data_IF_220313160659
#
_entry.id   IF_220313160659
#
_cell.length_a   1.000
_cell.length_b   1.000
_cell.length_c   1.000
_cell.angle_alpha   90.00
_cell.angle_beta   90.00
_cell.angle_gamma   90.00
#
_symmetry.space_group_name_H-M   'P 1'
#
loop_
_entity.id
_entity.type
_entity.pdbx_description
1 polymer ?
#
# COMPACT_ATOMS: atom_id res chain seq x y z
N UNK A 1 12.41 42.95 -31.49
CA UNK A 1 13.94 43.22 -30.72
C UNK A 1 13.11 43.15 -29.10
N UNK A 2 13.39 42.01 -27.97
CA UNK A 2 12.77 41.98 -26.68
C UNK A 2 14.11 41.04 -26.06
N UNK A 3 14.50 41.64 -25.15
CA UNK A 3 16.07 41.21 -24.41
C UNK A 3 15.76 40.27 -23.51
N UNK A 4 16.97 39.51 -23.03
CA UNK A 4 17.30 38.48 -22.24
C UNK A 4 17.62 38.87 -21.04
N UNK A 5 17.99 37.78 -20.27
CA UNK A 5 18.60 37.39 -18.74
C UNK A 5 17.53 37.79 -17.82
N UNK A 6 17.80 36.64 -16.83
CA UNK A 6 18.29 36.15 -15.80
C UNK A 6 18.28 35.22 -15.42
N UNK A 7 18.79 34.15 -15.22
CA UNK A 7 19.39 32.53 -14.27
C UNK A 7 19.69 33.17 -13.24
N UNK A 8 18.85 32.91 -11.69
CA UNK A 8 19.65 32.62 -10.52
C UNK A 8 19.42 31.25 -10.61
N UNK A 9 21.05 30.78 -10.24
CA UNK A 9 20.74 29.95 -9.59
C UNK A 9 20.95 30.01 -7.81
N UNK A 10 20.31 28.50 -7.35
CA UNK A 10 19.90 28.92 -5.78
C UNK A 10 20.80 27.86 -5.69
N UNK A 11 21.90 27.67 -4.70
CA UNK A 11 22.76 26.88 -4.44
C UNK A 11 22.95 27.45 -2.41
N UNK A 12 22.14 26.05 -1.79
CA UNK A 12 22.62 25.98 -0.43
C UNK A 12 22.47 24.73 0.09
N UNK A 13 24.38 24.40 0.45
CA UNK A 13 24.04 23.60 1.53
C UNK A 13 23.48 22.03 1.79
N UNK A 14 24.22 21.01 1.98
CA UNK A 14 24.15 19.52 2.54
C UNK A 14 24.97 19.63 3.99
N UNK A 15 24.29 19.99 4.96
CA UNK A 15 24.91 20.08 6.15
C UNK A 15 25.04 18.52 6.28
N UNK A 16 26.36 18.32 6.57
CA UNK A 16 26.97 17.03 7.23
C UNK A 16 25.99 16.52 8.59
N UNK A 17 25.52 15.59 9.16
CA UNK A 17 25.49 15.48 10.62
C UNK A 17 26.41 14.25 10.90
N UNK A 18 27.20 14.33 11.64
CA UNK A 18 28.09 14.07 12.61
C UNK A 18 27.20 12.72 13.40
N UNK A 19 27.68 11.42 13.59
CA UNK A 19 27.20 10.35 14.63
C UNK A 19 27.75 10.54 15.75
N UNK A 20 27.51 11.06 16.68
CA UNK A 20 28.06 11.15 18.53
C UNK A 20 27.86 9.76 19.01
N UNK A 21 29.13 8.83 18.92
CA UNK A 21 29.34 7.76 19.53
C UNK A 21 28.97 7.99 21.03
N UNK A 22 27.71 7.06 21.68
CA UNK A 22 27.82 7.13 23.11
C UNK A 22 28.32 5.47 24.03
N UNK A 23 29.76 6.05 25.19
CA UNK A 23 30.15 5.25 25.91
C UNK A 23 28.77 4.01 26.16
N UNK A 24 29.63 2.73 25.77
CA UNK A 24 29.36 1.05 27.21
C UNK A 24 29.92 1.76 28.85
N UNK A 25 28.78 1.77 29.23
CA UNK A 25 28.61 1.43 31.01
C UNK A 25 28.55 0.14 31.39
N UNK A 26 29.62 -0.31 31.37
CA UNK A 26 29.25 -1.86 32.32
C UNK A 26 28.86 -1.33 33.67
N UNK A 27 27.83 -2.06 33.65
CA UNK A 27 27.05 -2.02 35.32
C UNK A 27 27.50 -3.79 36.01
N UNK A 28 28.16 -3.34 36.88
CA UNK A 28 28.49 -3.96 38.26
C UNK A 28 27.63 -4.64 38.87
N UNK A 29 27.49 -6.26 38.80
CA UNK A 29 26.88 -7.33 39.17
C UNK A 29 26.72 -7.41 41.12
N UNK A 30 25.60 -6.58 41.71
CA UNK A 30 25.47 -6.80 42.69
C UNK A 30 24.95 -8.54 43.53
N UNK A 31 25.25 -9.85 44.11
CA UNK A 31 24.72 -10.73 44.42
C UNK A 31 23.97 -10.08 45.85
N UNK A 32 22.72 -10.83 45.86
CA UNK A 32 22.31 -11.74 47.19
C UNK A 32 21.25 -10.65 47.83
N UNK A 33 20.48 -11.86 48.14
CA UNK A 33 19.43 -12.08 49.29
C UNK A 33 17.32 -11.39 49.32
N UNK A 34 16.73 -12.11 49.74
CA UNK A 34 16.21 -11.55 49.68
C UNK A 34 14.23 -12.31 49.82
N UNK A 35 14.15 -13.21 49.88
CA UNK A 35 12.74 -14.27 49.78
C UNK A 35 11.81 -13.24 50.25
N UNK A 36 10.84 -12.36 49.48
CA UNK A 36 9.63 -12.18 49.74
C UNK A 36 8.53 -12.76 48.59
N UNK A 37 7.75 -13.64 49.18
CA UNK A 37 6.99 -13.97 48.63
C UNK A 37 5.49 -12.72 48.24
N UNK A 38 5.81 -12.17 47.30
CA UNK A 38 4.55 -11.65 46.51
C UNK A 38 3.71 -11.97 45.95
N UNK A 39 2.59 -12.22 47.05
CA UNK A 39 1.26 -12.64 46.78
C UNK A 39 1.06 -11.82 45.44
N UNK A 40 1.28 -12.48 44.24
CA UNK A 40 0.59 -12.48 42.44
C UNK A 40 -0.88 -12.66 42.53
N UNK A 41 -2.20 -11.89 42.90
CA UNK A 41 -3.03 -12.17 42.38
C UNK A 41 -2.89 -12.51 41.22
N UNK A 42 -3.28 -13.17 40.47
CA UNK A 42 -3.16 -14.13 39.49
C UNK A 42 -4.51 -13.93 39.09
N UNK A 43 -4.56 -12.64 38.05
CA UNK A 43 -6.32 -12.10 37.72
C UNK A 43 -6.49 -13.24 36.26
N UNK A 44 -6.67 -14.63 36.18
CA UNK A 44 -7.32 -15.73 35.78
C UNK A 44 -8.62 -14.64 34.88
N UNK A 45 -8.10 -14.19 33.92
CA UNK A 45 -9.22 -14.33 32.71
C UNK A 45 -9.74 -15.65 32.37
N UNK A 46 -10.90 -15.53 32.60
CA UNK A 46 -11.74 -17.18 32.34
C UNK A 46 -11.40 -17.37 31.08
N UNK A 47 -10.84 -16.25 29.99
CA UNK A 47 -11.24 -16.87 28.50
C UNK A 47 -9.90 -16.16 27.98
N UNK A 48 -8.40 -16.67 27.55
CA UNK A 48 -7.20 -16.28 27.62
C UNK A 48 -6.17 -17.00 28.09
N UNK A 49 -5.56 -17.69 27.11
CA UNK A 49 -4.12 -19.16 27.53
C UNK A 49 -3.44 -17.96 26.74
N UNK A 50 -2.57 -17.11 27.36
CA UNK A 50 -1.96 -16.37 26.23
C UNK A 50 -0.36 -17.61 25.94
N UNK A 51 -0.56 -17.74 24.83
CA UNK A 51 -0.16 -18.30 23.86
C UNK A 51 1.63 -17.59 24.07
N UNK A 52 2.60 -18.54 24.79
CA UNK A 52 3.97 -17.95 25.26
C UNK A 52 4.20 -17.73 23.87
N UNK A 53 5.64 -17.18 23.74
CA UNK A 53 6.36 -16.16 22.82
C UNK A 53 6.97 -17.55 22.33
N UNK A 54 7.53 -18.48 23.32
CA UNK A 54 8.16 -19.90 22.71
C UNK A 54 7.15 -20.72 21.85
N UNK A 55 5.84 -20.53 21.94
CA UNK A 55 4.61 -21.68 21.11
C UNK A 55 4.53 -20.26 19.62
N UNK A 56 4.69 -19.05 20.16
CA UNK A 56 4.70 -18.57 18.96
C UNK A 56 5.95 -18.72 17.75
N UNK A 57 6.94 -18.90 18.35
CA UNK A 57 8.72 -19.15 17.65
C UNK A 57 8.50 -20.70 17.28
N UNK A 58 8.40 -21.27 18.23
CA UNK A 58 7.83 -23.21 17.09
C UNK A 58 7.10 -23.11 16.71
N UNK A 59 5.86 -22.31 16.86
CA UNK A 59 4.78 -22.71 15.31
C UNK A 59 5.14 -22.18 14.27
N UNK A 60 6.06 -20.96 14.30
CA UNK A 60 7.10 -20.01 12.77
C UNK A 60 8.04 -20.81 12.36
N UNK A 61 8.73 -21.70 13.53
CA UNK A 61 9.96 -22.18 13.09
C UNK A 61 9.70 -23.28 12.56
N UNK A 62 8.36 -24.22 11.86
CA UNK A 62 8.02 -25.07 11.22
C UNK A 62 7.52 -24.76 9.93
N UNK A 63 7.19 -23.90 10.26
CA UNK A 63 6.42 -23.01 8.49
C UNK A 63 6.90 -23.51 7.15
N UNK A 64 6.43 -23.66 6.42
CA UNK A 64 6.99 -24.18 4.61
C UNK A 64 7.08 -23.15 4.37
N UNK A 65 8.28 -22.77 3.46
CA UNK A 65 8.52 -21.40 2.74
C UNK A 65 7.37 -21.07 1.57
N UNK A 66 6.51 -22.15 1.44
CA UNK A 66 5.58 -21.51 0.83
C UNK A 66 4.48 -20.96 1.48
N UNK A 67 4.56 -20.82 3.23
CA UNK A 67 3.85 -20.34 4.04
C UNK A 67 4.21 -18.96 4.50
N UNK A 68 5.50 -18.87 4.22
CA UNK A 68 6.12 -17.82 4.56
C UNK A 68 6.22 -16.66 3.46
N UNK A 69 6.01 -17.46 1.50
CA UNK A 69 5.86 -16.72 0.62
C UNK A 69 4.47 -16.08 0.71
N UNK A 70 3.13 -16.95 0.73
CA UNK A 70 1.79 -16.39 0.87
C UNK A 70 1.47 -15.45 2.04
N UNK A 71 2.37 -15.60 3.16
CA UNK A 71 1.84 -14.78 4.58
C UNK A 71 2.49 -13.49 3.80
N UNK A 72 3.55 -13.05 2.97
CA UNK A 72 4.29 -11.93 2.70
C UNK A 72 3.60 -11.56 1.11
N UNK A 73 3.10 -12.19 0.51
CA UNK A 73 2.44 -12.34 -0.77
C UNK A 73 1.14 -11.52 -0.16
N UNK A 74 0.36 -11.73 1.13
CA UNK A 74 -0.99 -11.46 1.27
C UNK A 74 -0.84 -10.43 2.33
N UNK A 75 0.40 -9.69 2.69
CA UNK A 75 0.86 -8.56 3.14
C UNK A 75 0.80 -7.71 2.43
N UNK A 76 1.34 -7.95 1.58
CA UNK A 76 1.42 -6.58 0.26
C UNK A 76 0.31 -6.41 -0.77
N UNK A 77 -0.63 -7.56 -0.64
CA UNK A 77 -1.37 -7.61 -1.32
C UNK A 77 -2.65 -6.93 -0.76
N UNK A 78 -2.67 -6.86 1.11
CA UNK A 78 -3.60 -6.10 1.80
C UNK A 78 -3.22 -4.56 1.65
N UNK A 79 -1.95 -4.18 1.87
CA UNK A 79 -1.68 -2.80 1.93
C UNK A 79 -2.13 -2.64 0.65
N UNK A 80 -2.17 -3.02 -0.82
CA UNK A 80 -2.82 -2.58 -1.78
C UNK A 80 -4.02 -2.25 -1.64
N UNK A 81 -4.97 -3.52 -1.07
CA UNK A 81 -6.54 -3.76 -1.25
C UNK A 81 -6.81 -2.54 -0.44
N UNK A 82 -6.66 -2.60 1.16
CA UNK A 82 -7.06 -1.70 2.12
C UNK A 82 -6.32 -0.14 1.70
N UNK A 83 -5.62 0.11 1.06
CA UNK A 83 -4.90 1.26 0.70
C UNK A 83 -5.93 1.95 -0.38
N UNK A 84 -6.12 1.09 -1.02
CA UNK A 84 -7.43 1.70 -2.18
C UNK A 84 -8.88 2.20 -1.68
N UNK A 85 -8.88 1.17 -0.78
CA UNK A 85 -10.31 1.28 0.06
C UNK A 85 -10.33 2.68 1.00
N UNK A 86 -9.15 2.38 1.65
CA UNK A 86 -9.09 4.20 2.55
C UNK A 86 -9.07 5.37 1.66
N UNK A 87 -8.23 5.39 0.25
CA UNK A 87 -8.32 6.41 -0.50
C UNK A 87 -9.39 6.50 -1.64
N UNK A 88 -10.29 5.52 -1.34
CA UNK A 88 -11.91 5.59 -2.08
C UNK A 88 -13.03 6.63 -1.15
N UNK A 89 -12.98 5.89 -0.04
CA UNK A 89 -13.41 6.21 1.19
C UNK A 89 -13.43 7.82 1.89
N UNK A 90 -11.94 8.41 1.62
CA UNK A 90 -11.49 9.41 2.74
C UNK A 90 -10.41 9.90 1.94
N UNK A 91 -9.62 9.53 0.85
CA UNK A 91 -8.65 10.41 -0.04
C UNK A 91 -8.73 11.36 -0.65
N UNK A 92 -8.21 11.87 -1.65
CA UNK A 92 -8.19 12.71 -2.06
C UNK A 92 -9.26 13.15 -3.50
N UNK A 93 -9.77 11.29 -3.99
CA UNK A 93 -10.83 11.54 -4.87
C UNK A 93 -12.17 11.72 -4.22
N UNK A 94 -12.51 11.39 -2.91
CA UNK A 94 -13.68 11.68 -2.63
C UNK A 94 -13.73 13.69 -2.10
N UNK A 95 -12.76 14.28 -1.98
CA UNK A 95 -12.40 15.78 -1.58
C UNK A 95 -12.68 16.17 -3.33
N UNK A 96 -12.11 16.29 -4.38
CA UNK A 96 -12.01 16.74 -5.37
C UNK A 96 -13.59 16.44 -6.19
N UNK A 97 -14.23 15.64 -5.74
CA UNK A 97 -15.61 15.59 -5.91
C UNK A 97 -16.97 16.10 -5.19
N UNK A 98 -16.24 16.79 -4.46
CA UNK A 98 -17.40 17.12 -3.36
C UNK A 98 -18.28 16.65 -2.60
N UNK A 99 -17.34 14.86 -1.97
CA UNK A 99 -18.32 14.06 -1.45
C UNK A 99 -18.41 14.07 0.04
N UNK A 100 -16.88 14.86 0.35
CA UNK A 100 -16.70 14.77 2.09
C UNK A 100 -16.67 16.77 2.44
N UNK A 101 -17.70 16.97 1.63
CA UNK A 101 -18.51 18.19 1.97
C UNK A 101 -17.82 18.99 0.87
N UNK A 102 -18.14 20.58 0.93
CA UNK A 102 -18.33 21.34 0.42
C UNK A 102 -16.07 21.57 -0.30
N UNK A 103 -16.05 21.43 -1.06
CA UNK A 103 -14.67 22.22 -1.13
C UNK A 103 -14.28 22.97 -2.70
N UNK A 104 -14.05 24.21 -2.34
CA UNK A 104 -14.01 25.22 -2.80
C UNK A 104 -12.56 25.26 -3.87
N UNK A 105 -12.43 23.93 -4.84
CA UNK A 105 -11.44 23.87 -5.42
C UNK A 105 -11.96 24.07 -6.66
N UNK A 106 -11.14 25.02 -7.69
CA UNK A 106 -11.17 25.61 -9.29
C UNK A 106 -11.31 23.86 -9.79
N UNK A 107 -11.93 23.90 -11.08
CA UNK A 107 -11.48 22.65 -11.67
C UNK A 107 -10.23 22.56 -12.07
N UNK A 108 -9.17 23.27 -12.05
CA UNK A 108 -7.65 23.38 -12.14
C UNK A 108 -6.78 22.66 -11.12
N UNK A 109 -7.25 23.23 -9.69
CA UNK A 109 -7.18 22.68 -8.54
C UNK A 109 -7.39 21.21 -8.51
N UNK A 110 -8.43 20.78 -8.67
CA UNK A 110 -8.96 19.51 -8.65
C UNK A 110 -8.38 18.24 -9.56
N UNK A 111 -7.81 19.03 -10.71
CA UNK A 111 -7.10 18.55 -11.60
C UNK A 111 -5.72 17.72 -11.02
N UNK A 112 -5.42 18.89 -10.48
CA UNK A 112 -3.56 18.87 -10.09
C UNK A 112 -3.56 18.27 -9.03
N UNK A 113 -4.67 18.30 -8.24
CA UNK A 113 -4.76 17.36 -6.83
C UNK A 113 -4.53 15.47 -7.10
N UNK A 114 -5.73 15.72 -8.23
CA UNK A 114 -5.34 14.29 -8.78
C UNK A 114 -4.04 13.74 -9.50
N UNK A 115 -3.56 14.60 -9.83
CA UNK A 115 -2.06 13.98 -10.46
C UNK A 115 -1.42 13.92 -9.88
N UNK A 116 -0.94 14.72 -8.71
CA UNK A 116 0.23 14.52 -7.93
C UNK A 116 -0.05 13.12 -6.74
N UNK A 117 -1.37 13.06 -6.69
CA UNK A 117 -2.32 11.64 -5.87
C UNK A 117 -1.52 10.92 -6.90
N UNK A 118 -1.85 10.57 -8.29
CA UNK A 118 -1.67 9.51 -9.38
C UNK A 118 -0.45 9.15 -9.30
N UNK A 119 0.13 10.22 -9.16
CA UNK A 119 2.02 10.00 -9.66
C UNK A 119 3.07 9.14 -8.77
N UNK A 120 2.21 9.48 -7.43
CA UNK A 120 2.73 8.22 -6.21
C UNK A 120 1.84 7.69 -6.61
N UNK A 121 0.63 7.34 -6.23
CA UNK A 121 0.03 6.11 -6.33
C UNK A 121 0.83 5.35 -6.99
N UNK A 122 0.71 5.67 -8.71
CA UNK A 122 1.34 4.97 -9.59
C UNK A 122 2.30 3.69 -9.21
N UNK A 123 3.81 4.90 -8.56
CA UNK A 123 4.81 3.71 -8.73
C UNK A 123 4.42 2.32 -7.24
N UNK A 124 3.50 2.46 -6.06
CA UNK A 124 3.68 1.78 -5.03
C UNK A 124 2.39 0.90 -5.82
N UNK A 125 1.48 0.75 -6.86
CA UNK A 125 0.99 -0.02 -7.36
C UNK A 125 1.43 -0.38 -8.23
N UNK A 126 2.15 -0.16 -9.18
CA UNK A 126 3.55 -0.97 -10.12
C UNK A 126 3.99 -1.89 -9.00
N UNK A 127 4.89 -1.26 -8.04
CA UNK A 127 5.26 -2.17 -7.72
C UNK A 127 5.12 -3.05 -6.69
N UNK A 128 4.35 -2.69 -5.92
CA UNK A 128 3.35 -4.20 -4.99
C UNK A 128 2.60 -4.58 -5.83
N UNK A 129 2.22 -4.87 -7.06
CA UNK A 129 1.58 -5.92 -8.35
C UNK A 129 2.47 -6.97 -8.45
N UNK A 130 3.50 -6.36 -9.20
CA UNK A 130 4.76 -7.33 -9.01
C UNK A 130 5.37 -8.16 -8.09
N UNK A 131 5.15 -7.44 -7.00
CA UNK A 131 5.78 -8.30 -5.61
C UNK A 131 4.77 -8.90 -4.99
N UNK A 132 3.59 -8.61 -5.47
CA UNK A 132 2.19 -9.84 -4.96
C UNK A 132 2.16 -10.63 -5.98
N UNK A 133 2.69 -10.57 -7.19
CA UNK A 133 2.57 -11.61 -7.92
C UNK A 133 3.70 -13.13 -7.93
N UNK A 134 4.78 -12.02 -7.96
CA UNK A 134 5.87 -12.76 -7.51
C UNK A 134 5.67 -13.93 -6.04
N UNK A 135 5.54 -13.39 -5.02
CA UNK A 135 5.66 -13.87 -4.26
C UNK A 135 4.40 -15.17 -4.10
N UNK A 136 3.20 -14.87 -4.69
CA UNK A 136 2.32 -15.76 -5.08
C UNK A 136 2.63 -16.96 -5.81
N UNK A 137 3.56 -16.75 -7.11
CA UNK A 137 3.92 -17.45 -8.10
C UNK A 137 5.64 -18.32 -7.02
N UNK A 138 6.01 -17.83 -6.52
CA UNK A 138 7.27 -18.77 -5.88
C UNK A 138 5.89 -19.73 -4.61
N UNK A 139 4.99 -19.10 -4.13
CA UNK A 139 4.17 -20.02 -3.29
C UNK A 139 3.83 -21.10 -4.31
N UNK A 140 3.65 -20.99 -5.35
CA UNK A 140 3.08 -21.89 -6.15
C UNK A 140 3.95 -23.17 -6.43
N UNK A 141 5.73 -21.93 -6.76
CA UNK A 141 6.71 -23.20 -6.72
C UNK A 141 6.82 -24.09 -5.74
N UNK A 142 6.86 -23.58 -4.67
CA UNK A 142 7.31 -24.08 -3.21
C UNK A 142 6.21 -24.74 -2.35
N UNK A 143 4.77 -25.33 -3.18
CA UNK A 143 3.76 -25.95 -2.52
C UNK A 143 3.72 -27.22 -3.21
N UNK A 144 3.66 -28.13 -2.03
CA UNK A 144 3.27 -29.29 -2.51
C UNK A 144 1.42 -29.89 -2.54
N UNK A 145 1.03 -29.08 -1.89
CA UNK A 145 -0.49 -29.01 -1.88
C UNK A 145 -0.62 -28.74 -2.95
N UNK A 146 -1.59 -29.12 -3.67
CA UNK A 146 -2.70 -28.75 -4.93
C UNK A 146 -3.49 -27.61 -4.37
N UNK A 147 -4.28 -27.50 -3.52
CA UNK A 147 -5.54 -26.62 -3.17
C UNK A 147 -4.49 -25.12 -3.17
N UNK A 148 -3.79 -24.99 -2.26
CA UNK A 148 -2.74 -23.89 -2.25
C UNK A 148 -2.61 -23.48 -3.35
N UNK A 149 -1.62 -24.31 -4.01
CA UNK A 149 -0.89 -24.05 -5.39
C UNK A 149 -2.08 -23.37 -6.28
N UNK A 150 -3.00 -23.83 -6.42
CA UNK A 150 -4.02 -23.42 -7.63
C UNK A 150 -4.51 -21.67 -7.05
N UNK A 151 -4.99 -22.04 -5.35
CA UNK A 151 -5.33 -20.21 -5.15
C UNK A 151 -4.29 -19.35 -5.06
N UNK A 152 -3.24 -19.46 -5.05
CA UNK A 152 -2.18 -18.62 -5.35
C UNK A 152 -1.45 -18.35 -6.78
N UNK A 153 -2.03 -19.67 -7.77
CA UNK A 153 -1.92 -19.29 -9.19
C UNK A 153 -2.68 -17.99 -9.55
N UNK A 154 -3.83 -18.30 -9.12
CA UNK A 154 -5.51 -17.16 -9.45
C UNK A 154 -5.48 -16.06 -8.79
N UNK A 155 -4.62 -16.11 -7.46
CA UNK A 155 -4.26 -14.70 -7.00
C UNK A 155 -3.24 -13.96 -7.38
N UNK A 156 -2.16 -14.49 -8.23
CA UNK A 156 -1.37 -14.23 -9.15
C UNK A 156 -1.74 -13.73 -10.48
N UNK A 157 -2.68 -14.39 -10.84
CA UNK A 157 -3.03 -14.02 -12.28
C UNK A 157 -4.00 -12.86 -12.06
N UNK A 158 -5.02 -12.83 -11.37
CA UNK A 158 -6.11 -12.12 -11.00
C UNK A 158 -4.96 -10.57 -10.54
N UNK A 159 -4.03 -10.60 -9.90
CA UNK A 159 -3.12 -9.64 -9.47
C UNK A 159 -2.16 -8.90 -10.66
N UNK A 160 -1.83 -9.39 -11.70
CA UNK A 160 -0.97 -8.87 -13.08
C UNK A 160 -2.14 -8.51 -14.23
N UNK A 161 -3.20 -9.58 -13.95
CA UNK A 161 -4.21 -9.16 -14.88
C UNK A 161 -4.72 -7.32 -14.57
N UNK A 162 -4.25 -6.64 -13.57
CA UNK A 162 -4.78 -5.14 -13.61
C UNK A 162 -3.45 -5.01 -14.30
N UNK A 163 -2.82 -4.74 -14.62
CA UNK A 163 -1.57 -4.23 -15.24
C UNK A 163 -2.71 -3.24 -17.23
N UNK A 164 -2.61 -4.98 -17.60
CA UNK A 164 -3.12 -4.35 -18.84
C UNK A 164 -4.79 -3.78 -18.58
N UNK A 165 -5.11 -4.31 -18.05
CA UNK A 165 -6.29 -3.42 -17.58
C UNK A 165 -6.16 -2.17 -17.63
N UNK A 166 -5.02 -1.92 -16.69
CA UNK A 166 -5.12 -0.27 -15.95
C UNK A 166 -4.23 0.65 -17.56
N UNK A 167 -3.41 -0.43 -18.29
CA UNK A 167 -2.81 0.28 -19.71
C UNK A 167 -3.92 0.41 -20.83
N UNK A 168 -4.79 -0.62 -20.79
CA UNK A 168 -5.58 -0.42 -21.81
C UNK A 168 -7.56 0.10 -21.67
N UNK A 169 -7.24 0.78 -20.45
CA UNK A 169 -8.52 0.97 -20.11
C UNK A 169 -8.55 2.10 -19.07
N UNK A 170 -7.52 2.34 -18.14
CA UNK A 170 -7.56 3.50 -17.14
C UNK A 170 -6.55 4.87 -17.81
N UNK A 171 -5.34 4.09 -18.62
CA UNK A 171 -4.63 5.25 -19.27
C UNK A 171 -4.99 5.98 -20.31
N UNK A 172 -6.17 5.98 -21.22
CA UNK A 172 -6.38 6.59 -21.99
C UNK A 172 -7.49 7.90 -21.42
N UNK A 173 -7.87 7.79 -20.46
CA UNK A 173 -8.85 8.97 -19.09
C UNK A 173 -7.54 9.21 -18.48
N UNK A 174 -6.44 8.58 -17.90
CA UNK A 174 -5.05 9.60 -17.18
C UNK A 174 -4.46 10.52 -18.42
N UNK A 175 -4.40 10.20 -19.50
CA UNK A 175 -3.88 11.05 -20.31
C UNK A 175 -4.55 12.32 -20.92
N UNK A 176 -5.73 12.43 -20.94
CA UNK A 176 -6.80 13.43 -21.26
C UNK A 176 -6.43 14.48 -19.79
N UNK A 177 -6.42 13.87 -19.01
CA UNK A 177 -6.67 14.85 -17.40
C UNK A 177 -5.13 15.06 -17.39
N UNK A 178 -4.43 14.36 -17.72
CA UNK A 178 -2.81 15.14 -17.84
C UNK A 178 -2.60 16.17 -18.96
N UNK A 179 -3.57 15.78 -19.89
CA UNK A 179 -3.50 16.70 -20.79
C UNK A 179 -4.31 18.13 -20.63
N UNK A 180 -5.38 18.08 -19.97
CA UNK A 180 -5.94 19.16 -19.22
C UNK A 180 -5.03 20.05 -18.18
N UNK A 181 -4.65 19.23 -17.31
CA UNK A 181 -3.59 19.83 -16.17
C UNK A 181 -2.44 20.38 -17.06
N UNK A 182 -2.06 20.06 -18.00
CA UNK A 182 -0.47 20.75 -18.85
C UNK A 182 -1.20 21.98 -19.64
N UNK A 183 -2.42 22.40 -19.57
CA UNK A 183 -3.06 23.66 -20.34
C UNK A 183 -2.77 25.01 -19.01
N UNK A 184 -2.34 26.28 -19.51
CA UNK A 184 -2.31 27.06 -18.83
C UNK A 184 -3.51 27.48 -18.05
N UNK A 185 -4.46 27.74 -18.84
CA UNK A 185 -5.62 28.03 -18.71
C UNK A 185 -6.80 26.98 -19.24
N UNK A 186 -8.17 26.95 -18.29
CA UNK A 186 -9.56 26.53 -18.84
C UNK A 186 -10.48 27.05 -19.00
N UNK A 187 -10.57 26.53 -20.75
CA UNK A 187 -11.82 27.15 -21.20
C UNK A 187 -12.95 26.52 -20.12
N UNK A 188 -13.92 26.90 -20.37
CA UNK A 188 -15.46 26.70 -19.56
C UNK A 188 -16.00 25.09 -20.06
N UNK A 189 -15.72 25.02 -21.34
CA UNK A 189 -15.75 23.41 -21.84
C UNK A 189 -14.65 22.35 -21.58
N UNK A 190 -13.33 22.85 -21.03
CA UNK A 190 -12.42 21.77 -20.07
C UNK A 190 -12.88 21.91 -18.92
N UNK A 191 -13.10 22.85 -17.64
CA UNK A 191 -13.74 22.77 -16.86
C UNK A 191 -14.90 21.77 -16.55
N UNK A 192 -16.01 21.53 -17.26
CA UNK A 192 -16.75 20.37 -17.29
C UNK A 192 -16.71 19.10 -17.92
N UNK A 193 -15.29 19.05 -18.83
CA UNK A 193 -14.67 17.86 -18.99
C UNK A 193 -13.41 17.40 -18.06
N UNK A 194 -13.21 18.06 -16.83
CA UNK A 194 -12.73 17.64 -15.91
C UNK A 194 -12.99 16.92 -14.63
N UNK A 195 -14.34 17.50 -14.64
CA UNK A 195 -15.26 16.70 -13.36
C UNK A 195 -15.95 15.55 -14.17
N UNK A 196 -16.20 15.73 -15.52
CA UNK A 196 -16.68 14.07 -16.27
C UNK A 196 -15.54 12.98 -16.25
N UNK A 197 -14.22 13.58 -16.40
CA UNK A 197 -13.16 12.16 -16.77
C UNK A 197 -12.36 11.96 -15.27
N UNK A 198 -12.47 12.82 -14.12
CA UNK A 198 -11.94 12.47 -12.54
C UNK A 198 -13.53 11.60 -12.25
N UNK A 199 -14.94 11.63 -12.64
CA UNK A 199 -15.99 10.84 -12.13
C UNK A 199 -15.47 9.28 -13.08
N UNK A 200 -15.03 9.62 -14.32
CA UNK A 200 -15.07 8.14 -15.25
C UNK A 200 -13.95 7.70 -14.46
N UNK A 201 -13.24 8.27 -14.58
CA UNK A 201 -11.94 7.68 -13.48
C UNK A 201 -11.69 7.03 -12.10
N UNK A 202 -12.63 7.47 -11.42
CA UNK A 202 -13.27 6.85 -10.11
C UNK A 202 -13.80 5.37 -10.79
N UNK A 203 -14.46 5.13 -11.48
CA UNK A 203 -15.41 3.99 -11.91
C UNK A 203 -14.78 3.23 -12.34
N UNK A 204 -13.91 3.68 -13.50
CA UNK A 204 -12.53 2.45 -13.96
C UNK A 204 -11.55 1.91 -12.65
N UNK A 205 -11.42 2.70 -11.31
CA UNK A 205 -10.17 2.67 -10.25
C UNK A 205 -11.37 1.54 -9.76
N UNK A 206 -12.56 1.87 -9.07
CA UNK A 206 -13.26 1.14 -8.74
C UNK A 206 -13.20 -0.34 -9.15
N UNK A 207 -13.57 -0.65 -10.78
CA UNK A 207 -13.35 -1.93 -11.18
C UNK A 207 -11.93 -2.48 -10.67
N UNK A 208 -10.67 -1.96 -11.31
CA UNK A 208 -9.43 -2.02 -10.88
C UNK A 208 -9.58 -2.64 -9.27
N UNK A 209 -9.91 -1.78 -8.31
CA UNK A 209 -10.07 -2.58 -6.67
C UNK A 209 -10.95 -3.51 -6.53
N UNK A 210 -12.22 -4.10 -7.39
CA UNK A 210 -12.16 -5.56 -7.33
C UNK A 210 -11.19 -6.48 -7.76
N UNK A 211 -10.38 -6.46 -8.72
CA UNK A 211 -9.62 -7.07 -9.08
C UNK A 211 -8.42 -7.79 -8.27
N UNK A 212 -7.99 -6.51 -7.22
CA UNK A 212 -7.34 -6.75 -5.99
C UNK A 212 -7.79 -7.04 -4.85
N UNK A 213 -8.95 -6.99 -5.03
CA UNK A 213 -10.07 -7.88 -3.67
C UNK A 213 -10.05 -8.94 -4.19
N UNK A 214 -10.17 -9.47 -5.25
CA UNK A 214 -10.40 -11.53 -5.42
C UNK A 214 -9.10 -11.57 -5.61
N UNK A 215 -7.88 -10.71 -5.95
CA UNK A 215 -6.57 -11.33 -5.63
C UNK A 215 -6.39 -11.37 -3.99
N UNK A 216 -6.86 -10.77 -3.44
CA UNK A 216 -6.90 -10.68 -1.60
C UNK A 216 -7.09 -12.05 -1.23
N UNK A 217 -8.47 -12.17 -1.68
CA UNK A 217 -9.14 -13.49 -1.06
C UNK A 217 -8.71 -14.51 -1.54
N UNK A 218 -8.35 -14.42 -2.36
CA UNK A 218 -8.03 -15.83 -2.98
C UNK A 218 -5.89 -16.09 -2.24
N UNK A 219 -5.41 -15.39 -2.22
CA UNK A 219 -4.43 -15.12 -1.65
C UNK A 219 -4.57 -15.49 -0.19
N UNK A 220 -5.61 -15.35 0.65
CA UNK A 220 -6.29 -15.34 1.85
C UNK A 220 -6.76 -16.36 2.52
N UNK A 221 -7.11 -17.67 1.32
CA UNK A 221 -7.90 -18.32 1.08
C UNK A 221 -6.40 -19.67 0.56
N UNK A 222 -5.48 -19.37 0.26
CA UNK A 222 -4.20 -19.91 0.21
C UNK A 222 -3.32 -19.93 1.83
N UNK A 223 -3.15 -18.76 1.65
CA UNK A 223 -2.40 -18.75 3.25
C UNK A 223 -2.93 -19.53 3.96
N UNK A 224 -4.44 -19.59 4.18
CA UNK A 224 -5.47 -20.18 5.12
C UNK A 224 -5.31 -21.70 5.01
N UNK A 225 -5.04 -22.43 3.74
CA UNK A 225 -5.07 -23.48 3.46
C UNK A 225 -3.91 -24.37 3.45
N UNK A 226 -2.56 -23.18 3.87
CA UNK A 226 -1.32 -23.65 4.27
C UNK A 226 -1.17 -23.70 5.42
N UNK A 227 -1.56 -23.52 6.14
CA UNK A 227 -1.51 -24.08 7.62
C UNK A 227 -2.04 -24.57 8.23
#
# INVERSE_FOLDING_TARGET
MVQADRLGSVHTKTTKHHPTATNTTQAVIPQDSGLEESNVIEHRSPYGGKMSVSAYLAAFGKASPATYALGTGLLVTSSLFFGNIGLSLTGPLPIIRDQLGACTLSSKQKIKVWRLFFDEAAKHIIGGTCVTAALHLAAFALSDSPIPCRLSIMSALCSITVLPYTLMVIMPTNDRLIALDDKVALSELDRRKVGWLIEKWDRLHKVRFLMYGSAWALGLAAFTSSL
#
